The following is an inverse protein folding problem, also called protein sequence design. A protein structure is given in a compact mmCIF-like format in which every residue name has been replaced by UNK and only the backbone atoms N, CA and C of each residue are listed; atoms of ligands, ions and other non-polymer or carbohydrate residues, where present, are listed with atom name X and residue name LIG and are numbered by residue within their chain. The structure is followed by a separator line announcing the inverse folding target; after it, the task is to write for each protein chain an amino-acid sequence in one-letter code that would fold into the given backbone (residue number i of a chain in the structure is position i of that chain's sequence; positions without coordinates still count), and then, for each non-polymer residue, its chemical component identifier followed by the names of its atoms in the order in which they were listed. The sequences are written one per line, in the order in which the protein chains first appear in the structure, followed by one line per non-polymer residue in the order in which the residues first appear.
data_IF_008276360936
#
_entry.id   IF_008276360936
#
_cell.length_a   1.000
_cell.length_b   1.000
_cell.length_c   1.000
_cell.angle_alpha   90.00
_cell.angle_beta   90.00
_cell.angle_gamma   90.00
#
_symmetry.space_group_name_H-M   'P 1'
#
loop_
_entity.id
_entity.type
_entity.pdbx_description
1 polymer ?
#
# COMPACT_ATOMS: atom_id res chain seq x y z
N UNK A 1 -22.50 25.60 -7.51
CA UNK A 1 -21.52 25.95 -6.87
C UNK A 1 -20.90 25.16 -5.73
N UNK A 2 -21.83 24.02 -5.36
CA UNK A 2 -20.75 23.02 -4.39
C UNK A 2 -20.30 21.80 -5.14
N UNK A 3 -20.40 21.19 -6.36
CA UNK A 3 -19.82 20.65 -7.26
C UNK A 3 -17.84 20.96 -7.88
N UNK A 4 -18.46 22.31 -7.62
CA UNK A 4 -16.84 23.12 -8.08
C UNK A 4 -16.22 22.97 -7.15
N UNK A 5 -16.70 23.46 -5.37
CA UNK A 5 -15.56 23.57 -4.91
C UNK A 5 -15.61 22.01 -4.40
N UNK A 6 -16.22 20.88 -4.22
CA UNK A 6 -15.33 19.31 -4.09
C UNK A 6 -14.33 18.88 -5.15
N UNK A 7 -14.36 19.48 -6.48
CA UNK A 7 -13.31 19.06 -7.42
C UNK A 7 -11.97 20.00 -7.02
N UNK A 8 -12.22 21.17 -6.63
CA UNK A 8 -11.28 22.06 -6.23
C UNK A 8 -10.22 21.25 -5.08
N UNK A 9 -11.31 20.78 -3.70
CA UNK A 9 -11.05 20.38 -2.75
C UNK A 9 -10.04 18.81 -3.25
N UNK A 10 -10.50 17.98 -3.89
CA UNK A 10 -9.99 16.81 -4.47
C UNK A 10 -9.16 17.56 -5.27
N UNK A 11 -8.61 18.50 -6.01
CA UNK A 11 -6.92 19.12 -6.67
C UNK A 11 -6.01 19.33 -5.84
N UNK A 12 -6.93 20.24 -4.89
CA UNK A 12 -5.80 21.01 -3.40
C UNK A 12 -5.41 19.38 -2.56
N UNK A 13 -6.26 18.54 -2.46
CA UNK A 13 -6.11 17.85 -1.08
C UNK A 13 -5.28 16.43 -1.78
N UNK A 14 -5.44 16.06 -3.15
CA UNK A 14 -4.17 15.60 -4.05
C UNK A 14 -2.92 15.87 -4.13
N UNK A 15 -2.43 17.47 -4.48
CA UNK A 15 -1.45 18.17 -4.83
C UNK A 15 -0.72 18.13 -3.27
N UNK A 16 -1.39 18.25 -1.87
CA UNK A 16 -0.73 18.24 -0.66
C UNK A 16 -0.33 16.38 -0.57
N UNK A 17 -0.75 15.33 -0.77
CA UNK A 17 -0.18 14.12 -1.05
C UNK A 17 0.88 14.21 -1.77
N UNK A 18 0.95 14.46 -2.93
CA UNK A 18 2.07 14.71 -3.64
C UNK A 18 3.17 15.19 -3.57
N UNK A 19 2.77 16.59 -2.61
CA UNK A 19 3.83 17.05 -1.87
C UNK A 19 4.55 16.32 -0.89
N UNK A 20 3.96 15.92 0.29
CA UNK A 20 3.92 15.20 1.18
C UNK A 20 5.06 13.83 1.05
N UNK A 21 4.21 13.26 -0.15
CA UNK A 21 4.50 11.73 -0.57
C UNK A 21 6.36 11.90 -1.30
N UNK A 22 6.83 12.89 -1.34
CA UNK A 22 8.21 13.20 -1.51
C UNK A 22 9.20 13.47 0.04
N UNK A 23 8.35 13.82 1.01
CA UNK A 23 8.88 13.64 2.05
C UNK A 23 9.13 12.64 2.93
N UNK A 24 7.73 11.73 2.39
CA UNK A 24 8.20 10.54 3.11
C UNK A 24 8.65 9.24 2.36
N UNK A 25 9.13 9.55 1.26
CA UNK A 25 9.90 8.63 0.59
C UNK A 25 11.72 8.80 1.05
N UNK A 26 12.20 10.32 0.98
CA UNK A 26 12.98 11.04 1.40
C UNK A 26 13.87 10.94 2.51
N UNK A 27 12.25 10.86 3.65
CA UNK A 27 12.93 10.26 5.22
C UNK A 27 13.26 8.99 5.08
N UNK A 28 12.27 8.40 4.64
CA UNK A 28 12.30 6.52 4.35
C UNK A 28 13.53 6.25 3.86
N UNK A 29 14.28 6.96 3.36
CA UNK A 29 15.94 6.70 2.64
C UNK A 29 16.42 6.99 3.21
N UNK A 30 16.66 8.02 3.97
CA UNK A 30 17.47 8.54 5.53
C UNK A 30 17.14 7.68 6.45
N UNK A 31 16.04 6.84 6.78
CA UNK A 31 16.12 5.71 7.79
C UNK A 31 16.89 4.61 7.12
N UNK A 32 16.67 4.10 5.86
CA UNK A 32 17.53 3.31 5.22
C UNK A 32 18.59 3.26 5.58
N UNK A 33 19.69 4.43 4.96
CA UNK A 33 20.46 4.70 5.23
C UNK A 33 21.62 4.63 6.74
N UNK A 34 20.71 5.26 7.51
CA UNK A 34 21.66 5.25 8.92
C UNK A 34 20.46 3.92 9.64
N UNK A 35 20.37 3.29 9.50
CA UNK A 35 19.67 2.20 10.10
C UNK A 35 20.68 0.84 9.51
N UNK A 36 21.15 0.75 8.46
CA UNK A 36 21.64 -0.51 7.67
C UNK A 36 20.17 -1.18 7.09
N UNK A 37 19.52 -1.13 7.15
CA UNK A 37 18.16 -2.02 6.74
C UNK A 37 18.00 -1.89 5.50
N UNK A 38 18.85 -1.05 4.90
CA UNK A 38 18.49 -0.95 2.90
C UNK A 38 17.36 -0.10 2.53
N UNK A 39 17.08 0.11 1.29
CA UNK A 39 16.47 1.33 1.18
C UNK A 39 15.18 0.37 0.51
N UNK A 40 15.32 -0.76 -0.21
CA UNK A 40 14.04 -1.47 -0.59
C UNK A 40 13.76 -1.95 0.29
N UNK A 41 14.12 -2.31 1.81
CA UNK A 41 13.32 -2.77 2.97
C UNK A 41 12.51 -1.67 3.19
N UNK A 42 13.07 -0.69 3.61
CA UNK A 42 12.50 0.06 4.19
C UNK A 42 11.23 0.75 3.27
N UNK A 43 11.50 0.74 2.22
CA UNK A 43 10.40 0.95 0.80
C UNK A 43 9.27 0.03 0.81
N UNK A 44 9.54 -1.23 1.32
CA UNK A 44 8.64 -2.38 1.54
C UNK A 44 7.69 -2.17 2.72
N UNK A 45 8.47 -2.10 3.49
CA UNK A 45 7.94 -2.12 5.21
C UNK A 45 7.12 -0.69 5.48
N UNK A 46 8.66 0.73 5.48
CA UNK A 46 7.42 1.53 6.08
C UNK A 46 7.12 2.30 5.05
N UNK A 47 7.54 2.64 3.67
CA UNK A 47 7.14 3.30 2.87
C UNK A 47 5.45 2.52 2.50
N UNK A 48 5.51 1.41 2.33
CA UNK A 48 4.23 0.61 1.63
C UNK A 48 3.17 -0.01 2.92
N UNK A 49 3.95 -0.31 4.32
CA UNK A 49 2.70 0.38 5.33
C UNK A 49 2.24 1.68 5.31
N UNK A 50 2.75 2.69 5.63
CA UNK A 50 2.59 3.83 5.43
C UNK A 50 1.53 4.14 4.29
N UNK A 51 1.46 4.25 3.31
CA UNK A 51 0.96 4.33 2.30
C UNK A 51 -0.69 3.49 2.24
N UNK A 52 -0.45 1.97 3.07
CA UNK A 52 -1.75 1.03 2.89
C UNK A 52 -2.45 1.52 3.67
N UNK A 53 -2.15 2.19 4.66
CA UNK A 53 -3.18 2.88 6.10
C UNK A 53 -4.34 3.09 5.68
N UNK A 54 -4.68 4.10 4.44
CA UNK A 54 -5.93 4.85 4.29
C UNK A 54 -6.75 3.66 3.90
N UNK A 55 -6.25 2.73 2.78
CA UNK A 55 -6.73 1.52 2.57
C UNK A 55 -7.13 0.90 3.09
N UNK A 56 -6.37 -0.04 4.23
CA UNK A 56 -7.24 -0.79 6.20
C UNK A 56 -7.76 0.19 6.40
N UNK A 57 -8.03 1.66 6.57
CA UNK A 57 -9.02 2.40 6.86
C UNK A 57 -10.31 2.73 6.54
N UNK A 58 -10.41 2.55 5.08
CA UNK A 58 -11.54 2.48 4.11
C UNK A 58 -11.89 1.63 4.04
N UNK A 59 -11.50 -0.38 3.99
CA UNK A 59 -12.07 -1.32 4.17
C UNK A 59 -12.43 -1.87 4.78
N UNK A 60 -12.07 -1.31 6.37
CA UNK A 60 -12.78 -1.39 7.93
C UNK A 60 -13.51 -0.66 7.76
N UNK A 61 -13.71 0.71 7.62
CA UNK A 61 -15.17 1.26 7.76
C UNK A 61 -16.22 1.05 6.82
N UNK A 62 -15.75 0.53 5.19
CA UNK A 62 -16.76 -0.40 4.95
C UNK A 62 -17.04 -1.43 4.99
N UNK A 63 -16.74 -2.56 5.79
CA UNK A 63 -17.18 -3.72 6.61
C UNK A 63 -18.19 -3.15 7.76
N UNK A 64 -17.31 -1.92 8.91
CA UNK A 64 -18.29 -1.83 10.04
C UNK A 64 -19.26 -0.87 10.52
N UNK A 65 -19.11 -0.06 9.24
CA UNK A 65 -19.74 1.06 8.83
C UNK A 65 -21.16 1.48 7.92
N UNK A 66 -20.98 0.31 6.90
CA UNK A 66 -21.75 0.77 6.00
C UNK A 66 -22.06 -1.36 5.40
N UNK A 67 -21.43 -2.13 5.76
CA UNK A 67 -21.82 -3.81 6.16
C UNK A 67 -21.59 -3.90 4.20
N UNK A 68 -20.74 -3.23 3.72
CA UNK A 68 -20.25 -3.34 2.13
C UNK A 68 -19.23 -4.37 2.24
N UNK A 69 -19.26 -5.89 1.86
CA UNK A 69 -18.05 -6.38 1.93
C UNK A 69 -17.22 -6.63 0.85
N UNK A 70 -18.28 -6.68 -0.50
CA UNK A 70 -17.78 -6.52 -1.61
C UNK A 70 -16.69 -5.10 -2.26
N UNK A 71 -17.52 -3.98 -1.15
CA UNK A 71 -16.77 -2.92 -1.39
C UNK A 71 -15.18 -2.87 -0.76
N UNK A 72 -14.89 -3.56 0.15
CA UNK A 72 -14.09 -3.99 1.17
C UNK A 72 -13.06 -4.52 0.03
N UNK A 73 -13.79 -5.70 -0.51
CA UNK A 73 -12.45 -6.31 -1.22
C UNK A 73 -12.36 -5.70 -2.88
N UNK A 74 -13.15 -5.27 -2.99
CA UNK A 74 -12.68 -4.43 -4.29
C UNK A 74 -11.79 -3.40 -4.10
N UNK A 75 -12.18 -2.69 -2.97
CA UNK A 75 -10.72 -1.13 -2.82
C UNK A 75 -9.46 -2.04 -2.60
N UNK A 76 -9.29 -3.16 -2.13
CA UNK A 76 -8.07 -4.05 -1.66
C UNK A 76 -7.47 -4.80 -3.71
N UNK A 77 -8.67 -5.37 -3.88
CA UNK A 77 -8.01 -5.86 -5.18
C UNK A 77 -7.76 -4.72 -6.05
N UNK A 78 -8.90 -4.20 -6.45
CA UNK A 78 -8.60 -2.91 -7.20
C UNK A 78 -7.78 -1.91 -6.93
N UNK A 79 -7.12 -1.30 -5.54
CA UNK A 79 -5.97 -0.86 -5.91
C UNK A 79 -4.59 -1.24 -6.33
N UNK A 80 -4.67 -3.10 -5.80
CA UNK A 80 -3.20 -3.71 -6.39
C UNK A 80 -3.30 -3.72 -7.85
N UNK A 81 -4.60 -3.76 -8.42
CA UNK A 81 -4.63 -3.30 -9.97
C UNK A 81 -4.04 -1.94 -10.38
N UNK A 82 -4.85 -1.13 -10.39
CA UNK A 82 -4.69 -0.02 -10.32
C UNK A 82 -2.70 0.72 -9.96
N UNK A 83 -2.11 -0.27 -9.19
CA UNK A 83 -0.76 0.23 -8.57
C UNK A 83 0.06 -0.97 -9.63
N UNK A 84 -0.22 -1.77 -10.23
CA UNK A 84 0.25 -2.42 -11.35
C UNK A 84 0.34 -1.03 -13.17
N UNK A 85 -0.83 -0.62 -12.64
CA UNK A 85 -1.00 0.11 -13.98
C UNK A 85 -0.06 1.77 -14.16
N UNK A 86 0.51 1.76 -12.98
CA UNK A 86 1.24 2.96 -12.36
C UNK A 86 2.71 2.51 -13.13
N UNK A 87 3.17 1.22 -13.29
CA UNK A 87 4.23 1.23 -13.80
C UNK A 87 3.87 1.27 -15.24
N UNK A 88 3.39 0.98 -15.95
CA UNK A 88 3.35 1.34 -17.48
C UNK A 88 3.01 2.91 -17.93
N UNK A 89 2.61 3.64 -16.67
CA UNK A 89 2.34 5.13 -16.89
C UNK A 89 4.19 5.62 -16.74
N UNK A 90 4.45 5.56 -15.52
CA UNK A 90 6.36 6.26 -15.45
C UNK A 90 6.85 5.36 -16.69
N UNK A 91 6.64 4.35 -17.51
CA UNK A 91 7.02 3.85 -18.51
C UNK A 91 7.12 4.77 -20.01
N UNK A 92 6.50 5.25 -19.77
CA UNK A 92 6.02 6.57 -20.52
C UNK A 92 6.25 7.74 -19.91
N UNK A 93 6.38 8.21 -19.27
CA UNK A 93 7.40 9.25 -18.66
C UNK A 93 9.01 9.17 -18.65
N UNK A 94 9.50 7.84 -17.64
CA UNK A 94 10.72 7.59 -18.11
C UNK A 94 11.16 7.35 -19.68
N UNK A 95 12.06 8.22 -20.33
CA UNK A 95 12.12 7.86 -21.92
C UNK A 95 13.41 7.15 -21.99
N UNK A 96 14.30 6.94 -20.86
CA UNK A 96 15.62 6.21 -21.02
C UNK A 96 15.52 4.59 -21.92
N UNK A 97 14.95 4.00 -20.58
CA UNK A 97 15.03 2.67 -20.66
C UNK A 97 13.37 2.18 -20.09
N UNK A 98 12.46 1.07 -20.59
CA UNK A 98 11.90 0.90 -19.70
C UNK A 98 11.76 -0.05 -18.14
N UNK A 99 11.45 0.06 -17.67
CA UNK A 99 11.66 -0.21 -16.08
C UNK A 99 11.57 -1.42 -15.85
N UNK A 100 10.52 -2.36 -16.68
CA UNK A 100 10.19 -3.79 -16.74
C UNK A 100 11.88 -4.44 -17.11
N UNK A 101 12.76 -3.49 -17.95
CA UNK A 101 13.86 -4.34 -18.45
C UNK A 101 14.86 -3.83 -16.99
N UNK A 102 14.66 -2.83 -16.52
CA UNK A 102 15.89 -2.37 -15.81
C UNK A 102 15.48 -2.52 -14.01
N UNK A 103 14.27 -3.63 -13.63
CA UNK A 103 14.40 -3.83 -12.77
C UNK A 103 15.59 -4.65 -11.75
N UNK A 104 15.93 -4.53 -10.86
CA UNK A 104 16.78 -5.54 -9.80
C UNK A 104 15.91 -7.05 -9.81
N UNK A 105 16.91 -8.11 -9.08
CA UNK A 105 15.86 -9.20 -8.42
C UNK A 105 14.77 -8.90 -7.08
N UNK A 106 15.41 -8.20 -6.66
CA UNK A 106 14.23 -8.07 -5.29
C UNK A 106 12.83 -7.60 -5.28
N UNK A 107 12.62 -7.19 -6.92
CA UNK A 107 10.55 -6.75 -7.41
C UNK A 107 10.72 -7.73 -7.74
N UNK A 108 11.16 -8.44 -8.13
CA UNK A 108 11.13 -10.03 -8.79
C UNK A 108 10.53 -11.31 -7.88
N UNK A 109 11.45 -10.85 -6.79
CA UNK A 109 10.73 -11.83 -5.70
C UNK A 109 9.48 -11.35 -5.16
N UNK A 110 9.43 -10.07 -4.56
CA UNK A 110 8.37 -9.24 -4.28
C UNK A 110 6.97 -9.77 -5.34
N UNK A 111 7.03 -9.66 -6.06
CA UNK A 111 6.20 -9.77 -7.30
C UNK A 111 5.85 -11.24 -7.16
N UNK A 112 6.57 -12.01 -7.39
CA UNK A 112 6.49 -13.48 -6.74
C UNK A 112 5.45 -14.30 -5.32
N UNK A 113 5.96 -13.34 -4.19
CA UNK A 113 5.34 -13.37 -2.85
C UNK A 113 4.21 -12.76 -3.39
N UNK A 114 3.56 -11.54 -4.06
CA UNK A 114 2.33 -10.70 -3.80
C UNK A 114 1.56 -12.31 -4.84
N UNK A 115 1.93 -12.62 -6.05
CA UNK A 115 1.27 -13.52 -7.06
C UNK A 115 0.77 -14.62 -5.73
N UNK A 116 1.90 -15.37 -4.93
CA UNK A 116 1.47 -16.52 -3.77
C UNK A 116 0.35 -15.51 -2.51
N UNK A 117 0.24 -14.68 -2.59
CA UNK A 117 -0.71 -14.36 -1.36
C UNK A 117 -2.49 -13.99 -1.94
N UNK A 118 -2.04 -13.28 -3.74
CA UNK A 118 -3.27 -13.21 -4.15
C UNK A 118 -3.84 -14.11 -5.17
N UNK A 119 -2.93 -15.16 -4.70
CA UNK A 119 -3.45 -16.70 -5.34
C UNK A 119 -4.49 -17.15 -4.04
N UNK A 120 -3.71 -17.17 -2.71
CA UNK A 120 -4.54 -17.68 -1.66
C UNK A 120 -5.61 -17.06 -1.82
N UNK A 121 -5.88 -15.63 -1.45
CA UNK A 121 -6.90 -15.16 -1.34
C UNK A 121 -7.89 -15.18 -2.20
N UNK A 122 -7.66 -15.52 -3.54
CA UNK A 122 -8.94 -16.05 -4.20
C UNK A 122 -9.09 -17.24 -4.06
N UNK A 123 -8.20 -18.29 -3.81
CA UNK A 123 -8.20 -19.58 -3.35
C UNK A 123 -9.41 -19.90 -2.10
N UNK A 124 -9.18 -19.20 -0.88
CA UNK A 124 -9.73 -18.68 0.11
C UNK A 124 -11.37 -18.03 -0.45
N UNK A 125 -11.69 -17.31 -1.54
CA UNK A 125 -12.91 -16.65 -1.58
C UNK A 125 -13.72 -18.37 -2.55
N UNK A 126 -13.01 -18.59 -3.66
CA UNK A 126 -13.10 -19.80 -3.95
C UNK A 126 -13.86 -21.49 -3.06
N UNK A 127 -12.85 -21.58 -2.22
CA UNK A 127 -12.94 -22.32 -1.37
C UNK A 127 -14.35 -22.37 -0.07
N UNK A 128 -14.53 -21.34 0.12
CA UNK A 128 -15.40 -21.06 1.11
C UNK A 128 -17.11 -21.14 0.33
N UNK A 129 -17.04 -20.35 -1.36
CA UNK A 129 -17.94 -20.52 -1.96
C UNK A 129 -18.61 -22.31 -2.28
N UNK A 130 -17.61 -23.19 -2.38
CA UNK A 130 -17.59 -24.42 -2.17
C UNK A 130 -18.12 -25.26 -1.07
N UNK A 131 -17.86 -25.08 -0.19
CA UNK A 131 -17.50 -25.52 1.38
C UNK A 131 -18.05 -25.07 2.24
N UNK A 132 -19.74 -24.75 2.09
CA UNK A 132 -20.10 -24.35 3.30
C UNK A 132 -20.31 -24.56 4.80
N UNK A 133 -19.66 -25.61 4.84
CA UNK A 133 -19.54 -26.31 6.44
C UNK A 133 -18.53 -26.60 7.12
N UNK A 134 -17.47 -26.17 6.50
CA UNK A 134 -16.04 -25.79 7.36
C UNK A 134 -15.38 -24.55 7.99
N UNK A 135 -16.66 -23.88 8.16
CA UNK A 135 -16.46 -22.86 9.27
C UNK A 135 -15.93 -23.62 10.52
N UNK A 136 -14.60 -24.08 10.63
CA UNK A 136 -14.61 -24.58 12.38
C UNK A 136 -14.76 -23.76 13.01
N UNK A 137 -15.81 -24.55 14.31
CA UNK A 137 -16.34 -23.90 15.07
C UNK A 137 -15.41 -23.26 16.18
N UNK A 138 -14.20 -23.18 16.22
CA UNK A 138 -13.61 -22.67 17.42
C UNK A 138 -12.85 -21.14 17.30
N UNK A 139 -13.46 -20.37 15.80
CA UNK A 139 -13.74 -19.22 16.22
C UNK A 139 -14.64 -18.27 15.30
N UNK A 140 -15.71 -18.46 15.43
CA UNK A 140 -16.99 -17.78 14.51
C UNK A 140 -16.57 -16.46 13.86
N UNK A 141 -15.85 -16.16 13.77
CA UNK A 141 -15.36 -14.83 13.32
C UNK A 141 -14.11 -15.01 12.33
N UNK A 142 -13.37 -15.91 12.54
CA UNK A 142 -12.02 -15.86 11.51
C UNK A 142 -11.88 -17.07 11.08
N UNK A 143 -11.55 -16.78 9.47
CA UNK A 143 -11.86 -18.03 8.23
C UNK A 143 -10.18 -18.24 8.22
N UNK A 144 -9.77 -19.56 8.83
CA UNK A 144 -8.62 -20.60 8.58
C UNK A 144 -7.62 -20.03 7.41
N UNK A 145 -7.94 -19.32 6.35
CA UNK A 145 -7.47 -19.08 4.93
C UNK A 145 -6.80 -17.57 5.30
N UNK A 146 -7.53 -16.69 6.08
CA UNK A 146 -6.75 -15.74 6.33
C UNK A 146 -5.88 -15.41 7.22
N UNK A 147 -6.04 -17.03 8.27
CA UNK A 147 -4.57 -17.06 8.83
C UNK A 147 -3.57 -17.57 8.29
N UNK A 148 -3.76 -18.11 7.60
CA UNK A 148 -2.79 -18.50 6.43
C UNK A 148 -2.23 -17.70 5.20
N UNK A 149 -3.26 -16.81 5.17
CA UNK A 149 -2.67 -15.00 4.58
C UNK A 149 -1.58 -14.27 5.57
N UNK A 150 -2.18 -14.29 6.83
CA UNK A 150 -1.32 -13.89 7.71
C UNK A 150 0.28 -14.24 7.87
N UNK A 151 0.35 -15.63 8.17
CA UNK A 151 1.67 -16.58 8.05
C UNK A 151 2.09 -16.47 7.20
N UNK A 152 1.72 -16.11 5.85
CA UNK A 152 2.66 -16.30 4.19
C UNK A 152 2.94 -14.69 4.39
N UNK A 153 2.16 -13.44 5.02
CA UNK A 153 2.74 -12.32 4.89
C UNK A 153 3.57 -11.95 5.81
N UNK A 154 3.98 -12.83 6.41
CA UNK A 154 5.09 -12.60 7.55
C UNK A 154 5.98 -12.67 7.07
N UNK A 155 5.79 -14.60 6.47
CA UNK A 155 7.31 -14.99 6.15
C UNK A 155 7.60 -14.55 4.92
N UNK A 156 7.17 -13.84 3.93
CA UNK A 156 6.95 -12.87 2.54
C UNK A 156 7.85 -11.70 2.95
N UNK A 157 7.43 -10.91 4.14
CA UNK A 157 8.76 -9.90 4.79
C UNK A 157 9.87 -10.37 5.20
N UNK A 158 9.64 -11.22 5.84
CA UNK A 158 11.23 -11.92 6.40
C UNK A 158 12.04 -12.45 5.05
N UNK A 159 11.71 -13.03 3.97
CA UNK A 159 12.60 -13.76 3.07
C UNK A 159 12.81 -12.00 2.06
N UNK A 160 12.15 -10.99 2.07
CA UNK A 160 12.31 -9.50 1.46
C UNK A 160 13.24 -9.23 2.59
N UNK A 161 13.22 -9.40 3.66
CA UNK A 161 14.60 -8.40 4.65
C UNK A 161 15.51 -9.86 4.75
N UNK A 162 15.48 -10.22 4.07
CA UNK A 162 16.66 -11.22 4.04
C UNK A 162 17.65 -11.09 3.14
N UNK A 163 17.16 -11.11 1.63
CA UNK A 163 17.55 -10.93 0.61
C UNK A 163 18.10 -9.43 0.86
N UNK A 164 17.77 -8.66 1.13
CA UNK A 164 18.25 -7.19 0.96
C UNK A 164 18.72 -6.52 1.80
N UNK A 165 19.16 -7.57 3.43
CA UNK A 165 20.05 -7.45 4.28
C UNK A 165 21.20 -8.15 3.05
N UNK A 166 21.30 -9.02 2.80
CA UNK A 166 22.60 -9.47 2.22
C UNK A 166 23.18 -8.91 0.66
N UNK A 167 22.07 -8.15 0.11
CA UNK A 167 22.29 -7.38 -1.02
C UNK A 167 23.23 -6.03 0.03
N UNK A 168 22.84 -5.37 0.89
CA UNK A 168 23.16 -3.78 1.63
C UNK A 168 24.36 -3.88 1.92
N UNK A 169 25.48 -5.34 1.97
CA UNK A 169 26.91 -5.47 2.80
C UNK A 169 27.54 -5.10 1.33
N UNK A 170 26.77 -4.53 0.45
CA UNK A 170 28.03 -3.80 -0.63
C UNK A 170 27.72 -2.51 -1.27
N UNK A 171 26.54 -1.79 -0.72
CA UNK A 171 26.75 0.22 -1.30
C UNK A 171 27.73 0.78 0.17
N UNK A 172 28.48 1.12 0.05
CA UNK A 172 28.67 2.78 1.13
C UNK A 172 27.62 3.47 1.49
N UNK A 173 27.92 4.30 2.68
CA UNK A 173 26.75 4.89 3.09
C UNK A 173 27.13 5.94 2.72
N UNK A 174 25.25 6.81 2.13
CA UNK A 174 25.74 8.01 1.49
C UNK A 174 25.76 8.78 3.29
N UNK A 175 26.68 9.45 3.34
CA UNK A 175 26.72 10.56 4.45
C UNK A 175 25.63 11.64 4.27
N UNK A 176 24.34 10.87 4.72
CA UNK A 176 23.37 12.52 5.15
C UNK A 176 23.64 13.14 6.45
N UNK A 177 23.75 14.09 6.44
CA UNK A 177 24.24 15.07 7.84
C UNK A 177 23.06 15.41 8.59
N UNK A 178 21.62 14.66 8.35
CA UNK A 178 20.36 14.76 9.42
C UNK A 178 20.48 13.90 10.43
N UNK A 179 20.37 13.67 11.78
CA UNK A 179 19.87 12.95 12.31
C UNK A 179 18.97 11.52 12.16
N UNK A 180 19.02 10.66 12.61
CA UNK A 180 18.04 9.46 12.45
C UNK A 180 16.34 9.92 13.25
N UNK A 181 16.29 10.61 14.08
CA UNK A 181 15.63 11.32 14.84
C UNK A 181 15.10 12.26 14.04
N UNK A 182 15.64 13.57 13.46
CA UNK A 182 14.93 14.25 12.43
C UNK A 182 13.90 13.36 11.09
N UNK A 183 14.56 12.51 10.95
CA UNK A 183 13.96 11.50 9.59
C UNK A 183 12.63 10.58 10.45
N UNK A 184 13.17 9.96 11.10
CA UNK A 184 11.48 9.35 11.75
C UNK A 184 10.40 10.27 11.99
N UNK A 185 11.30 11.81 12.58
CA UNK A 185 9.85 12.64 12.66
C UNK A 185 9.41 13.02 11.71
N UNK A 186 10.11 13.59 10.12
CA UNK A 186 9.60 13.94 9.05
C UNK A 186 8.85 12.85 8.35
N UNK A 187 9.12 11.57 8.04
CA UNK A 187 8.41 10.19 8.27
C UNK A 187 7.17 10.11 8.89
N UNK A 188 7.50 10.45 10.15
CA UNK A 188 5.80 10.27 10.71
C UNK A 188 4.53 11.47 10.44
N UNK A 189 5.46 12.42 10.54
CA UNK A 189 4.02 13.75 10.05
C UNK A 189 4.04 13.70 8.87
N UNK A 190 4.36 13.19 7.47
CA UNK A 190 4.69 13.02 6.44
C UNK A 190 3.71 11.88 6.11
N UNK A 191 3.61 11.05 6.74
CA UNK A 191 2.97 9.83 6.80
C UNK A 191 1.42 9.98 6.99
N UNK A 192 0.94 10.55 8.39
CA UNK A 192 -0.11 11.62 9.12
C UNK A 192 -0.99 12.14 8.20
N UNK A 193 -0.06 13.11 7.39
CA UNK A 193 -0.68 14.37 6.42
C UNK A 193 -1.41 13.16 5.23
N UNK A 194 -0.64 12.50 5.16
CA UNK A 194 -0.88 11.53 3.75
C UNK A 194 -2.34 10.85 4.38
N UNK A 195 -2.13 9.99 5.59
CA UNK A 195 -3.20 9.27 5.87
C UNK A 195 -4.57 10.12 6.21
N UNK A 196 -4.64 11.25 6.59
CA UNK A 196 -5.44 12.57 7.05
C UNK A 196 -5.94 13.04 5.69
N UNK A 197 -5.40 13.10 4.06
CA UNK A 197 -6.06 13.93 3.46
C UNK A 197 -6.38 12.72 2.23
N UNK A 198 -5.70 11.37 2.64
CA UNK A 198 -6.66 10.06 1.73
C UNK A 198 -7.75 9.92 2.14
N UNK A 199 -8.06 9.99 3.60
CA UNK A 199 -9.47 9.54 4.53
C UNK A 199 -10.18 10.85 4.04
N UNK A 200 -9.94 12.46 3.80
CA UNK A 200 -10.69 13.29 2.95
C UNK A 200 -10.89 12.90 2.14
N UNK A 201 -9.94 12.65 0.73
CA UNK A 201 -10.02 12.61 -0.53
C UNK A 201 -11.12 11.62 -1.10
N UNK A 202 -11.33 10.31 0.37
CA UNK A 202 -11.94 8.92 -0.26
C UNK A 202 -13.55 10.15 -0.10
N UNK A 203 -13.92 11.04 1.19
CA UNK A 203 -15.12 11.78 1.84
C UNK A 203 -15.75 12.39 0.16
N UNK A 204 -14.61 13.03 0.11
CA UNK A 204 -15.08 14.19 -1.28
C UNK A 204 -15.32 13.45 -1.83
N UNK A 205 -14.78 11.87 -2.74
CA UNK A 205 -14.68 11.47 -3.65
C UNK A 205 -16.52 11.09 -3.99
N UNK A 206 -16.54 10.63 -2.81
CA UNK A 206 -18.29 9.92 -2.16
C UNK A 206 -19.02 11.03 -2.55
N UNK A 207 -19.19 12.43 -2.64
CA UNK A 207 -19.31 13.62 -2.29
C UNK A 207 -20.46 13.49 -3.63
N UNK A 208 -18.90 13.83 -4.57
CA UNK A 208 -19.30 13.67 -5.76
C UNK A 208 -19.53 12.69 -6.64
N UNK A 209 -19.83 11.37 -6.20
CA UNK A 209 -20.51 10.47 -6.88
C UNK A 209 -21.88 10.30 -6.60
N UNK A 210 -22.68 10.81 -5.63
CA UNK A 210 -23.84 11.12 -4.74
C UNK A 210 -24.69 12.28 -5.68
N UNK A 211 -23.66 12.89 -5.56
CA UNK A 211 -24.21 14.62 -6.81
C UNK A 211 -24.45 14.36 -8.50
N UNK A 212 -23.51 13.27 -8.79
CA UNK A 212 -23.34 13.09 -9.57
C UNK A 212 -24.65 11.48 -10.41
N UNK A 213 -25.02 11.18 -9.08
CA UNK A 213 -25.99 10.19 -9.11
C UNK A 213 -25.23 8.83 -10.26
N UNK A 214 -24.05 8.75 -9.70
CA UNK A 214 -22.99 7.83 -9.74
C UNK A 214 -23.43 6.50 -8.98
N UNK A 215 -23.33 6.86 -7.42
CA UNK A 215 -24.09 5.33 -6.98
C UNK A 215 -25.46 5.31 -7.49
N UNK A 216 -25.82 3.70 -7.90
CA UNK A 216 -27.21 3.44 -8.21
C UNK A 216 -27.40 2.59 -6.86
#
# INVERSE_FOLDING_TARGET
MQILSLWIQLGITTAIILYASNFLAKSADNIADKTGLGRSIIGVVLLATATSLPELGTGASSIVLFNEIDLAAGDVYGSCVFNLLIIAILDLIYRNKPILSSVGNTPIIVAGLSIVLISTSIFGILYMEYFDEISLLIFNRLDPISIVLLILFVISMFIIYKIEKNNHESEDAINTSDTLKKSGIIFFISATIIIICAVWLANVGKNIAIIMEWET
#
